data_IF_852413582774
#
_entry.id   IF_852413582774
#
_cell.length_a   1.000
_cell.length_b   1.000
_cell.length_c   1.000
_cell.angle_alpha   90.00
_cell.angle_beta   90.00
_cell.angle_gamma   90.00
#
_symmetry.space_group_name_H-M   'P 1'
#
loop_
_entity.id
_entity.type
_entity.pdbx_description
1 polymer ?
#
# COMPACT_ATOMS: atom_id res chain seq x y z
N UNK A 1 -30.93 -44.20 23.28
CA UNK A 1 -31.81 -45.41 22.56
C UNK A 1 -33.04 -44.10 23.01
N UNK A 2 -33.30 -44.09 21.06
CA UNK A 2 -34.13 -42.39 20.44
C UNK A 2 -35.91 -43.24 20.81
N UNK A 3 -36.86 -42.28 19.95
CA UNK A 3 -38.26 -42.11 19.67
C UNK A 3 -38.77 -41.08 20.86
N UNK A 4 -39.44 -40.10 20.50
CA UNK A 4 -40.32 -40.40 19.49
C UNK A 4 -40.59 -38.87 18.32
N UNK A 5 -40.93 -38.93 17.39
CA UNK A 5 -41.12 -38.13 15.99
C UNK A 5 -42.96 -38.06 16.42
N UNK A 6 -43.26 -36.65 15.98
CA UNK A 6 -44.75 -36.61 15.24
C UNK A 6 -44.42 -35.22 14.38
N UNK A 7 -44.79 -36.25 12.96
CA UNK A 7 -45.15 -35.03 11.60
C UNK A 7 -47.14 -34.68 11.73
N UNK A 8 -47.26 -33.81 11.14
CA UNK A 8 -48.21 -33.16 10.42
C UNK A 8 -47.80 -32.34 9.34
N UNK A 9 -47.98 -32.37 8.04
CA UNK A 9 -48.08 -31.99 6.91
C UNK A 9 -49.52 -31.80 6.61
N UNK A 10 -49.79 -31.26 5.94
CA UNK A 10 -50.93 -30.54 4.78
C UNK A 10 -50.37 -29.17 4.09
N UNK A 11 -50.30 -29.12 3.03
CA UNK A 11 -49.92 -28.41 1.75
C UNK A 11 -50.95 -27.10 1.35
N UNK A 12 -50.92 -26.61 0.29
CA UNK A 12 -50.90 -24.73 0.59
C UNK A 12 -52.25 -24.02 0.25
N UNK A 13 -52.00 -22.38 0.13
CA UNK A 13 -53.20 -22.15 -0.53
C UNK A 13 -52.71 -20.69 -1.42
N UNK A 14 -52.91 -21.05 -2.29
CA UNK A 14 -52.77 -19.97 -3.26
C UNK A 14 -53.92 -18.23 -3.29
N UNK A 15 -53.35 -17.55 -3.65
CA UNK A 15 -54.41 -16.24 -3.55
C UNK A 15 -53.61 -14.66 -3.91
N UNK A 16 -53.72 -13.87 -5.02
CA UNK A 16 -53.14 -12.86 -5.57
C UNK A 16 -54.70 -11.50 -5.77
N UNK A 17 -54.19 -10.30 -5.59
CA UNK A 17 -54.26 -9.50 -6.12
C UNK A 17 -53.96 -8.41 -5.35
N UNK A 18 -53.01 -7.16 -6.02
CA UNK A 18 -53.70 -5.99 -6.56
C UNK A 18 -53.99 -4.91 -5.77
N UNK A 19 -53.50 -3.70 -6.03
CA UNK A 19 -52.36 -3.03 -6.94
C UNK A 19 -52.02 -1.23 -5.91
N UNK A 20 -51.90 -0.78 -7.64
CA UNK A 20 -51.24 0.70 -7.27
C UNK A 20 -50.08 1.38 -6.88
N UNK A 21 -49.07 1.96 -6.91
CA UNK A 21 -49.26 3.00 -8.26
C UNK A 21 -48.39 4.00 -8.43
N UNK A 22 -47.12 3.69 -9.31
CA UNK A 22 -46.19 4.83 -9.42
C UNK A 22 -44.56 4.45 -9.32
N UNK A 23 -43.89 4.42 -10.63
CA UNK A 23 -43.46 5.26 -11.55
C UNK A 23 -41.93 4.77 -12.27
N UNK A 24 -42.37 5.05 -13.88
CA UNK A 24 -41.40 4.30 -14.68
C UNK A 24 -39.96 4.90 -14.24
N UNK A 25 -38.81 3.83 -14.97
CA UNK A 25 -38.42 4.13 -16.37
C UNK A 25 -37.00 3.76 -16.20
N UNK A 26 -36.35 3.26 -16.55
CA UNK A 26 -35.39 2.58 -17.90
C UNK A 26 -35.31 1.36 -18.10
N UNK A 27 -35.78 1.09 -19.65
CA UNK A 27 -35.76 -0.28 -20.32
C UNK A 27 -34.77 -0.17 -21.12
N UNK A 28 -34.48 -1.66 -21.35
CA UNK A 28 -33.32 -1.79 -22.47
C UNK A 28 -33.26 -2.28 -24.24
N UNK A 29 -32.77 -1.69 -24.92
CA UNK A 29 -32.59 -1.81 -26.02
C UNK A 29 -31.24 -2.26 -26.58
N UNK A 30 -30.57 -3.27 -26.42
CA UNK A 30 -29.63 -3.56 -27.59
C UNK A 30 -29.71 -5.29 -28.10
N UNK A 31 -30.67 -5.18 -28.76
CA UNK A 31 -30.28 -6.36 -30.09
C UNK A 31 -29.96 -6.24 -30.95
N UNK A 32 -28.87 -6.81 -31.63
CA UNK A 32 -28.42 -7.36 -32.79
C UNK A 32 -28.55 -6.88 -34.44
N UNK A 33 -27.67 -6.72 -34.94
CA UNK A 33 -27.77 -6.31 -36.26
C UNK A 33 -25.96 -6.54 -36.90
N UNK A 34 -26.01 -7.84 -37.50
CA UNK A 34 -24.71 -8.40 -38.37
C UNK A 34 -24.03 -7.54 -39.51
N UNK A 35 -23.22 -7.62 -39.79
CA UNK A 35 -22.54 -8.19 -41.61
C UNK A 35 -21.14 -8.16 -41.42
N UNK A 36 -20.32 -8.79 -41.69
CA UNK A 36 -19.63 -9.32 -42.65
C UNK A 36 -18.52 -8.22 -43.42
N UNK A 37 -16.98 -8.70 -43.01
CA UNK A 37 -16.13 -8.66 -45.03
C UNK A 37 -14.85 -9.47 -44.41
N UNK A 38 -14.65 -10.32 -44.38
CA UNK A 38 -13.72 -11.00 -45.53
C UNK A 38 -11.98 -11.17 -46.02
N UNK A 39 -11.23 -12.46 -45.49
CA UNK A 39 -9.99 -12.70 -46.40
C UNK A 39 -9.09 -12.02 -45.82
N UNK A 40 -7.86 -12.98 -44.85
CA UNK A 40 -6.88 -13.69 -46.07
C UNK A 40 -6.21 -14.96 -45.05
N UNK A 41 -6.07 -16.04 -46.01
CA UNK A 41 -5.56 -17.17 -45.47
C UNK A 41 -3.57 -16.74 -45.89
N UNK A 42 -3.00 -17.73 -45.16
CA UNK A 42 -1.49 -17.83 -45.45
C UNK A 42 -1.08 -18.84 -43.93
N UNK A 43 -0.50 -19.77 -43.90
CA UNK A 43 0.21 -20.98 -44.70
C UNK A 43 1.13 -21.46 -43.89
N UNK A 44 1.27 -23.10 -44.17
CA UNK A 44 2.11 -23.81 -43.46
C UNK A 44 3.43 -23.62 -43.37
N UNK A 45 3.80 -23.73 -41.76
CA UNK A 45 4.81 -24.07 -41.59
C UNK A 45 5.18 -25.52 -40.76
N UNK A 46 5.55 -26.77 -40.68
CA UNK A 46 7.06 -26.75 -41.16
C UNK A 46 7.93 -27.42 -39.78
N UNK A 47 8.47 -28.51 -39.74
CA UNK A 47 8.82 -29.37 -38.39
C UNK A 47 10.18 -29.01 -38.60
N UNK A 48 10.91 -29.01 -37.18
CA UNK A 48 12.72 -29.53 -37.46
C UNK A 48 13.41 -28.37 -36.29
N UNK A 49 13.64 -29.28 -35.36
CA UNK A 49 14.72 -28.47 -34.63
C UNK A 49 14.94 -27.77 -33.22
N UNK A 50 15.70 -29.19 -32.53
CA UNK A 50 16.33 -29.09 -31.54
C UNK A 50 17.38 -28.12 -31.22
N UNK A 51 17.48 -27.36 -30.23
CA UNK A 51 18.66 -26.87 -29.68
C UNK A 51 18.44 -26.23 -27.86
N UNK A 52 18.96 -27.11 -27.26
CA UNK A 52 19.04 -27.06 -25.99
C UNK A 52 19.82 -25.52 -25.30
N UNK A 53 19.38 -24.50 -25.15
CA UNK A 53 20.10 -23.53 -24.60
C UNK A 53 19.84 -22.61 -23.25
N UNK A 54 20.65 -23.35 -21.84
CA UNK A 54 20.04 -22.89 -20.76
C UNK A 54 20.91 -21.42 -20.86
N UNK A 55 19.95 -20.41 -20.16
CA UNK A 55 20.82 -19.36 -19.86
C UNK A 55 21.78 -18.96 -19.10
N UNK A 56 22.81 -18.05 -18.73
CA UNK A 56 23.65 -18.18 -17.72
C UNK A 56 23.23 -17.29 -16.84
N UNK A 57 22.92 -17.91 -15.64
CA UNK A 57 22.91 -17.09 -14.20
C UNK A 57 23.57 -16.10 -14.06
N UNK A 58 23.36 -14.87 -14.28
CA UNK A 58 23.96 -13.58 -13.57
C UNK A 58 23.92 -13.67 -12.28
N UNK A 59 24.81 -13.86 -11.36
CA UNK A 59 25.20 -13.13 -10.22
C UNK A 59 25.47 -11.76 -10.12
N UNK A 60 24.28 -11.08 -9.43
CA UNK A 60 25.02 -9.69 -8.82
C UNK A 60 25.11 -9.92 -7.70
N UNK A 61 26.31 -9.26 -7.84
CA UNK A 61 27.85 -9.23 -6.70
C UNK A 61 26.96 -8.12 -5.79
N UNK A 62 26.25 -7.82 -4.88
CA UNK A 62 25.97 -6.66 -4.52
C UNK A 62 26.55 -5.86 -3.28
N UNK A 63 27.60 -5.34 -4.30
CA UNK A 63 28.52 -4.40 -3.68
C UNK A 63 28.75 -2.99 -4.03
N UNK A 64 28.33 -2.25 -3.39
CA UNK A 64 28.66 -0.61 -3.08
C UNK A 64 28.57 0.03 -4.71
N UNK A 65 27.50 1.04 -4.14
CA UNK A 65 27.08 2.49 -4.92
C UNK A 65 26.12 2.98 -4.34
N UNK A 66 26.29 3.49 -2.73
CA UNK A 66 25.88 4.27 -2.04
C UNK A 66 26.42 5.32 -2.53
N UNK A 67 26.14 6.25 -3.12
CA UNK A 67 26.46 7.85 -3.27
C UNK A 67 24.55 8.62 -4.01
N UNK A 68 23.86 8.85 -2.76
CA UNK A 68 23.36 9.50 -2.43
C UNK A 68 23.44 10.58 -2.24
N UNK A 69 22.95 12.14 -2.99
CA UNK A 69 23.62 13.39 -2.92
C UNK A 69 22.81 13.77 -1.40
N UNK A 70 23.82 14.44 -0.69
CA UNK A 70 23.53 14.73 0.68
C UNK A 70 22.13 16.32 -0.02
N UNK A 71 21.14 16.69 0.04
CA UNK A 71 20.73 17.86 -0.07
C UNK A 71 20.89 18.85 1.47
N UNK A 72 21.57 19.27 1.07
CA UNK A 72 21.40 20.70 2.21
C UNK A 72 20.30 21.06 2.91
N UNK A 73 20.16 20.86 4.31
CA UNK A 73 18.74 21.38 4.53
C UNK A 73 19.24 22.92 4.30
N UNK A 74 17.59 23.11 3.95
CA UNK A 74 17.93 24.99 4.12
C UNK A 74 17.41 25.27 5.39
N UNK A 75 17.95 26.03 6.03
CA UNK A 75 17.91 26.42 7.78
C UNK A 75 16.90 27.52 7.52
N UNK A 76 15.43 28.14 7.70
CA UNK A 76 15.39 28.94 7.45
C UNK A 76 15.19 29.58 8.80
N UNK A 77 15.98 30.56 8.80
CA UNK A 77 16.92 31.97 9.60
C UNK A 77 15.79 32.72 10.26
N UNK A 78 15.18 32.55 11.34
CA UNK A 78 14.18 33.40 11.66
C UNK A 78 14.68 34.73 12.38
N UNK A 79 15.14 35.17 11.99
CA UNK A 79 15.93 36.45 12.81
C UNK A 79 15.59 36.95 13.86
N UNK A 80 15.59 36.84 15.48
CA UNK A 80 15.73 37.20 16.51
C UNK A 80 15.55 38.20 16.48
N UNK A 81 14.32 39.62 16.71
CA UNK A 81 14.58 40.99 17.30
C UNK A 81 14.94 41.10 18.57
N UNK A 82 15.84 41.43 19.15
CA UNK A 82 16.52 41.34 20.37
C UNK A 82 15.45 42.56 20.80
N UNK A 83 14.57 42.59 21.94
CA UNK A 83 14.37 43.82 22.97
C UNK A 83 14.36 42.92 24.54
N UNK A 84 15.34 44.18 25.36
CA UNK A 84 15.88 43.23 26.59
C UNK A 84 14.73 43.46 27.26
N UNK A 85 14.41 42.58 27.92
CA UNK A 85 14.20 42.67 29.70
C UNK A 85 14.44 41.89 30.58
N UNK A 86 14.84 42.36 32.31
CA UNK A 86 15.50 41.64 33.20
C UNK A 86 15.19 40.21 33.44
N UNK A 87 15.99 39.41 34.33
CA UNK A 87 15.32 38.28 35.10
C UNK A 87 14.71 38.04 36.35
N UNK A 88 13.98 37.45 36.03
CA UNK A 88 13.28 37.38 37.71
C UNK A 88 13.85 35.58 37.68
N UNK A 89 13.83 35.47 38.42
CA UNK A 89 14.59 34.13 39.34
C UNK A 89 13.26 34.03 40.13
N UNK A 90 12.65 32.49 39.76
CA UNK A 90 11.57 31.94 40.04
C UNK A 90 11.68 30.55 40.04
N UNK A 91 11.85 29.33 40.82
CA UNK A 91 11.48 28.06 40.99
C UNK A 91 10.12 27.70 40.35
N UNK A 92 9.94 27.11 39.75
CA UNK A 92 8.55 26.65 39.33
C UNK A 92 8.90 25.40 38.92
N UNK A 93 8.73 24.05 39.84
CA UNK A 93 8.44 22.41 39.03
C UNK A 93 7.34 22.40 37.94
N UNK A 94 7.54 23.26 36.47
CA UNK A 94 6.66 22.58 35.46
C UNK A 94 6.98 20.41 35.09
N UNK A 95 6.31 19.99 35.83
CA UNK A 95 6.11 19.08 35.34
C UNK A 95 4.58 18.91 34.52
N UNK A 96 5.05 19.16 32.88
CA UNK A 96 4.34 18.48 32.03
C UNK A 96 5.30 17.48 31.19
N UNK A 97 4.58 16.50 31.70
CA UNK A 97 4.96 15.18 30.85
C UNK A 97 4.81 15.83 29.55
N UNK A 98 4.92 16.37 28.50
CA UNK A 98 4.18 15.75 27.03
C UNK A 98 4.75 14.10 26.83
N UNK A 99 3.43 14.33 26.32
CA UNK A 99 3.62 12.35 25.99
C UNK A 99 4.53 12.25 24.47
N UNK A 100 5.52 11.74 24.52
CA UNK A 100 5.98 11.77 23.61
C UNK A 100 5.33 11.89 22.18
N UNK A 101 4.86 12.62 20.95
CA UNK A 101 4.27 12.06 20.19
C UNK A 101 5.44 11.42 18.92
N UNK A 102 5.91 10.68 19.20
CA UNK A 102 6.90 9.63 18.92
C UNK A 102 6.60 8.75 18.31
N UNK A 103 7.14 7.88 17.78
CA UNK A 103 7.13 6.31 17.63
C UNK A 103 8.41 5.79 18.71
N UNK A 104 7.97 4.43 19.40
CA UNK A 104 9.32 4.55 20.81
C UNK A 104 9.62 2.99 20.40
N UNK A 105 10.67 2.72 21.32
CA UNK A 105 11.53 1.31 20.89
C UNK A 105 10.28 0.13 20.70
N UNK A 106 9.33 -0.07 21.73
CA UNK A 106 8.31 -1.03 22.04
C UNK A 106 7.55 -0.56 20.85
N UNK A 107 7.18 0.11 20.14
CA UNK A 107 6.20 0.85 18.91
C UNK A 107 6.28 -0.55 17.73
N UNK A 108 5.67 -1.48 17.00
CA UNK A 108 5.07 -2.16 16.41
C UNK A 108 4.32 -1.00 15.32
N UNK A 109 5.43 -1.49 14.18
CA UNK A 109 5.02 -0.13 12.74
C UNK A 109 4.37 -1.29 11.83
N UNK A 110 2.85 -1.22 11.04
CA UNK A 110 2.31 -1.95 10.00
C UNK A 110 2.32 -0.74 8.95
N UNK A 111 2.97 -1.59 8.01
CA UNK A 111 2.89 -0.76 6.91
C UNK A 111 2.22 -1.57 5.68
N UNK A 112 0.67 -0.93 5.40
CA UNK A 112 0.10 -1.55 4.64
C UNK A 112 -0.16 -1.21 3.43
N UNK A 113 -0.25 -1.83 1.94
CA UNK A 113 -0.71 -1.92 1.06
C UNK A 113 -2.15 -2.36 0.33
N UNK A 114 -2.50 -2.66 -0.54
CA UNK A 114 -3.70 -3.39 -1.18
C UNK A 114 -3.27 -4.80 -1.63
N UNK A 115 -1.83 -5.20 -1.41
CA UNK A 115 -1.83 -6.36 -2.37
C UNK A 115 -1.88 -6.09 -3.67
N UNK A 116 -0.86 -7.23 -4.59
CA UNK A 116 -1.10 -7.52 -6.07
C UNK A 116 -1.25 -8.96 -5.73
N UNK A 117 -1.91 -9.62 -7.21
CA UNK A 117 -1.98 -10.72 -7.93
C UNK A 117 -0.43 -10.86 -8.01
N UNK A 118 0.18 -10.04 -8.52
CA UNK A 118 1.88 -10.67 -8.85
C UNK A 118 2.79 -10.21 -7.94
N UNK A 119 3.49 -10.81 -7.38
CA UNK A 119 4.37 -11.57 -6.32
C UNK A 119 5.14 -10.22 -6.18
N UNK A 120 5.94 -9.97 -7.50
CA UNK A 120 7.09 -8.80 -8.18
C UNK A 120 6.76 -7.46 -7.19
N UNK A 121 5.13 -7.54 -7.27
CA UNK A 121 4.51 -6.06 -6.78
C UNK A 121 4.64 -5.97 -5.35
N UNK A 122 4.38 -7.38 -4.92
CA UNK A 122 4.34 -7.67 -3.20
C UNK A 122 5.79 -7.35 -2.69
N UNK A 123 6.57 -8.07 -3.54
CA UNK A 123 8.18 -7.96 -2.68
C UNK A 123 8.46 -6.49 -2.65
N UNK A 124 8.23 -5.31 -3.50
CA UNK A 124 8.57 -3.94 -3.65
C UNK A 124 8.09 -3.40 -2.20
N UNK A 125 7.14 -4.08 -1.29
CA UNK A 125 6.63 -3.49 -0.27
C UNK A 125 7.83 -3.63 0.68
N UNK A 126 8.06 -5.07 0.96
CA UNK A 126 9.32 -5.85 1.53
C UNK A 126 10.37 -4.94 1.79
N UNK A 127 10.87 -4.40 -0.07
CA UNK A 127 12.30 -3.53 0.40
C UNK A 127 12.10 -1.97 0.54
N UNK A 128 10.81 -1.92 0.31
CA UNK A 128 10.24 -0.14 1.15
C UNK A 128 10.25 -0.55 2.48
N UNK A 129 10.24 -1.60 3.48
CA UNK A 129 9.89 -2.26 4.98
C UNK A 129 11.80 -2.16 4.84
N UNK A 130 12.38 -2.56 4.79
CA UNK A 130 14.21 -2.89 4.61
C UNK A 130 14.73 -1.67 4.27
N UNK A 131 14.65 -0.11 3.27
CA UNK A 131 14.62 0.82 3.61
C UNK A 131 14.29 1.97 4.39
N UNK A 132 12.83 1.60 4.86
CA UNK A 132 12.00 2.24 5.76
C UNK A 132 12.60 1.93 7.16
N UNK A 133 12.94 0.97 7.87
CA UNK A 133 13.76 0.60 8.81
C UNK A 133 15.45 0.83 8.67
N UNK A 134 15.76 0.91 7.72
CA UNK A 134 17.32 1.35 7.55
C UNK A 134 17.69 3.10 8.35
N UNK A 135 16.08 3.96 7.55
CA UNK A 135 16.23 5.15 7.84
C UNK A 135 15.90 6.00 8.90
N UNK A 136 15.15 4.74 9.35
CA UNK A 136 14.04 5.80 10.44
C UNK A 136 14.83 4.95 11.81
N UNK A 137 15.59 3.87 12.00
CA UNK A 137 16.08 3.22 13.15
C UNK A 137 14.83 2.34 14.14
N UNK A 138 13.62 2.03 13.71
CA UNK A 138 12.44 1.60 14.15
C UNK A 138 13.09 0.05 14.27
N UNK A 139 12.65 -0.43 15.46
CA UNK A 139 12.89 -1.97 15.58
C UNK A 139 12.03 -2.95 15.24
N UNK A 140 10.66 -2.42 15.12
CA UNK A 140 9.61 -3.20 14.75
C UNK A 140 8.48 -2.85 13.21
N UNK A 141 9.18 -2.95 12.59
CA UNK A 141 7.89 -2.54 11.57
C UNK A 141 8.00 -3.96 10.35
N UNK A 142 6.53 -3.98 9.96
CA UNK A 142 6.30 -5.32 9.25
C UNK A 142 5.16 -4.90 8.35
N UNK A 143 5.63 -5.75 6.99
CA UNK A 143 4.45 -5.15 5.92
C UNK A 143 2.83 -5.69 6.17
N UNK A 144 2.30 -5.62 5.45
CA UNK A 144 0.87 -6.08 5.58
C UNK A 144 0.30 -5.56 3.94
N UNK A 145 -0.66 -6.60 3.52
CA UNK A 145 -1.31 -6.55 2.67
C UNK A 145 -2.89 -6.79 2.73
N UNK A 146 -3.82 -5.75 2.00
CA UNK A 146 -5.02 -5.65 2.36
C UNK A 146 -5.89 -6.82 1.79
N UNK A 147 -6.23 -7.20 1.22
CA UNK A 147 -6.78 -8.20 0.29
C UNK A 147 -6.04 -9.18 -0.90
N UNK A 148 -4.67 -8.76 -1.19
CA UNK A 148 -4.57 -9.77 -2.13
C UNK A 148 -3.49 -10.82 -2.44
N UNK A 149 -2.87 -10.70 -0.84
CA UNK A 149 -1.37 -10.89 -0.39
C UNK A 149 -1.25 -11.57 0.87
N UNK A 150 -0.58 -12.20 1.07
CA UNK A 150 0.37 -12.45 2.30
C UNK A 150 1.70 -11.40 2.63
N UNK A 151 1.84 -10.93 3.50
CA UNK A 151 1.08 -11.43 5.01
C UNK A 151 0.04 -10.59 5.32
N UNK A 152 -1.07 -10.71 6.08
CA UNK A 152 -2.53 -9.90 6.22
C UNK A 152 -1.98 -9.15 7.13
N UNK A 153 -2.82 -7.96 7.45
CA UNK A 153 -2.91 -7.32 8.82
C UNK A 153 -2.78 -8.36 9.95
N UNK A 154 -3.81 -8.66 10.19
CA UNK A 154 -3.69 -9.76 11.44
C UNK A 154 -2.08 -10.73 11.48
N UNK A 155 -1.40 -11.01 10.42
CA UNK A 155 -0.37 -12.20 10.77
C UNK A 155 0.73 -10.92 10.91
N UNK A 156 0.99 -9.42 10.19
CA UNK A 156 1.69 -8.49 10.82
C UNK A 156 1.91 -7.69 12.31
N UNK A 157 0.33 -7.89 12.67
CA UNK A 157 -0.09 -7.25 14.15
C UNK A 157 0.05 -8.38 14.60
N UNK A 158 0.28 -9.94 14.78
CA UNK A 158 0.23 -11.03 15.55
C UNK A 158 2.30 -10.92 15.58
N UNK A 159 2.92 -10.44 14.40
CA UNK A 159 4.12 -10.53 14.40
C UNK A 159 4.95 -9.20 15.10
N UNK A 160 3.78 -8.61 15.06
CA UNK A 160 4.73 -6.98 15.83
C UNK A 160 4.43 -7.85 17.61
N UNK A 161 3.17 -8.07 17.92
CA UNK A 161 3.02 -8.34 19.14
C UNK A 161 4.42 -9.55 19.88
N UNK A 162 4.44 -10.89 18.71
CA UNK A 162 5.35 -11.66 19.26
C UNK A 162 6.67 -10.78 19.35
N UNK A 163 7.14 -9.98 18.59
CA UNK A 163 8.86 -8.96 18.83
C UNK A 163 8.81 -8.06 20.41
N UNK A 164 7.43 -7.99 20.77
CA UNK A 164 7.30 -7.71 22.13
C UNK A 164 6.47 -6.20 22.03
N UNK A 165 6.11 -5.47 20.79
CA UNK A 165 5.72 -4.12 21.04
C UNK A 165 4.27 -4.28 21.95
N UNK A 166 4.73 -2.79 22.46
CA UNK A 166 3.85 -2.68 23.31
C UNK A 166 2.76 -1.80 22.94
N UNK A 167 2.55 -1.26 22.00
CA UNK A 167 1.55 -0.32 21.01
C UNK A 167 1.82 -0.86 19.45
N UNK A 168 0.86 -0.91 19.08
CA UNK A 168 0.87 -1.12 17.34
C UNK A 168 0.36 0.30 16.30
N UNK A 169 1.32 0.71 15.37
CA UNK A 169 0.91 1.75 14.16
C UNK A 169 0.16 1.18 13.23
N UNK A 170 -0.91 1.51 12.14
CA UNK A 170 -1.22 0.52 11.47
C UNK A 170 -0.94 1.81 10.56
N UNK A 171 -0.05 1.74 9.58
CA UNK A 171 0.12 3.07 8.21
C UNK A 171 -0.28 2.79 6.92
N UNK A 172 -1.11 3.37 6.14
CA UNK A 172 -1.38 2.78 4.79
C UNK A 172 -0.56 3.41 4.19
N UNK A 173 0.07 2.53 3.11
CA UNK A 173 0.74 3.31 1.73
C UNK A 173 0.05 3.51 0.58
N UNK A 174 -0.67 4.59 0.67
CA UNK A 174 -1.76 4.97 -0.72
C UNK A 174 -1.44 6.47 -0.67
N UNK A 175 -1.33 6.71 -2.11
CA UNK A 175 -1.09 7.83 -2.54
C UNK A 175 -2.83 8.82 -2.39
N UNK A 176 -3.93 7.89 -1.58
CA UNK A 176 -4.87 8.93 -1.56
C UNK A 176 -5.80 8.39 -0.36
N UNK A 177 -6.62 8.79 -0.11
CA UNK A 177 -7.52 9.23 1.01
C UNK A 177 -8.80 8.47 0.24
N UNK A 178 -9.09 6.99 0.58
CA UNK A 178 -10.04 6.15 0.01
C UNK A 178 -11.12 5.45 1.30
N UNK A 179 -11.62 4.81 0.72
CA UNK A 179 -13.23 3.97 1.12
C UNK A 179 -11.87 2.68 2.51
N UNK A 180 -10.86 2.27 1.36
CA UNK A 180 -9.89 1.77 2.07
C UNK A 180 -9.46 2.01 3.45
N UNK A 181 -9.41 3.59 3.66
CA UNK A 181 -8.37 3.99 4.40
C UNK A 181 -9.52 4.35 5.60
N UNK A 182 -10.89 4.60 5.36
CA UNK A 182 -12.06 5.26 5.82
C UNK A 182 -12.36 4.08 6.57
N UNK A 183 -12.35 2.78 6.18
CA UNK A 183 -13.46 1.53 6.95
C UNK A 183 -12.75 0.46 6.94
N UNK A 184 -12.22 0.21 5.55
CA UNK A 184 -11.60 -1.78 5.85
C UNK A 184 -10.31 -1.35 6.35
N UNK A 185 -9.12 -0.93 6.48
CA UNK A 185 -7.90 -0.84 7.48
C UNK A 185 -8.22 -0.60 8.78
N UNK A 186 -9.37 0.37 9.16
CA UNK A 186 -9.51 0.12 10.44
C UNK A 186 -10.41 -1.17 11.13
N UNK A 187 -11.19 -1.55 10.22
CA UNK A 187 -12.08 -2.63 10.63
C UNK A 187 -11.25 -4.08 10.56
N UNK A 188 -10.07 -4.33 9.90
CA UNK A 188 -9.06 -5.04 9.92
C UNK A 188 -8.23 -5.22 11.33
N UNK A 189 -7.80 -3.89 11.31
CA UNK A 189 -6.85 -3.80 12.69
C UNK A 189 -7.84 -3.79 13.84
N UNK A 190 -8.96 -3.61 13.77
CA UNK A 190 -9.86 -4.01 15.17
C UNK A 190 -10.16 -5.31 15.51
N UNK A 191 -10.18 -6.39 13.77
CA UNK A 191 -10.25 -7.78 14.30
C UNK A 191 -9.10 -8.46 14.75
N UNK A 192 -7.88 -8.01 13.90
CA UNK A 192 -6.56 -7.89 14.56
C UNK A 192 -6.34 -8.14 15.57
N UNK A 193 -6.89 -6.75 16.61
CA UNK A 193 -6.91 -6.58 17.82
C UNK A 193 -7.59 -7.05 19.17
N UNK A 194 -8.66 -7.68 18.64
CA UNK A 194 -9.37 -8.60 19.85
C UNK A 194 -8.48 -9.86 20.12
N UNK A 195 -7.06 -10.22 19.39
CA UNK A 195 -6.68 -11.57 19.75
C UNK A 195 -5.08 -10.79 20.85
N UNK A 196 -5.32 -9.17 20.72
CA UNK A 196 -4.08 -8.90 21.59
C UNK A 196 -4.85 -7.65 22.23
N UNK A 197 -6.24 -8.39 23.18
CA UNK A 197 -6.85 -7.08 23.84
C UNK A 197 -6.14 -5.80 24.36
N UNK A 198 -4.84 -6.51 25.33
CA UNK A 198 -3.69 -5.62 25.82
C UNK A 198 -2.79 -4.86 25.19
N UNK A 199 -2.70 -4.69 24.13
CA UNK A 199 -2.01 -3.65 22.73
C UNK A 199 -2.93 -2.88 22.07
N UNK A 200 -3.05 -1.54 22.53
CA UNK A 200 -3.06 -0.45 21.89
C UNK A 200 -2.92 0.15 21.07
N UNK A 201 -3.73 0.23 19.07
CA UNK A 201 -3.24 0.30 18.57
C UNK A 201 -3.69 1.71 17.62
N UNK A 202 -3.38 2.78 16.68
CA UNK A 202 -3.47 3.79 15.67
C UNK A 202 -3.99 3.32 14.37
N UNK A 203 -4.37 3.62 13.81
CA UNK A 203 -4.35 3.56 12.21
C UNK A 203 -4.20 5.18 11.74
N UNK A 204 -2.92 5.45 11.13
CA UNK A 204 -2.40 6.56 10.68
C UNK A 204 -3.60 7.05 9.27
N UNK A 205 -2.99 8.59 9.02
CA UNK A 205 -3.12 8.90 7.45
C UNK A 205 -2.49 8.01 6.82
N UNK A 206 -2.63 7.95 5.02
CA UNK A 206 -2.27 7.83 4.32
C UNK A 206 -1.60 8.81 4.21
N UNK A 207 -0.47 8.64 2.71
CA UNK A 207 0.55 9.18 2.62
C UNK A 207 -0.16 10.71 1.93
N UNK A 208 -1.19 10.44 1.18
CA UNK A 208 -1.83 11.83 0.92
C UNK A 208 -1.26 12.28 -0.09
N UNK A 209 -1.55 13.80 0.15
CA UNK A 209 -1.31 15.06 -0.01
C UNK A 209 -0.24 15.42 0.73
N UNK A 210 1.12 15.32 0.69
CA UNK A 210 2.02 15.95 1.96
C UNK A 210 3.37 16.41 0.99
N UNK A 211 4.07 17.61 1.74
CA UNK A 211 4.99 18.19 0.58
C UNK A 211 5.92 17.46 -0.03
N UNK A 212 6.19 16.35 0.84
CA UNK A 212 7.77 15.19 0.38
C UNK A 212 7.14 14.65 -0.87
N UNK A 213 6.21 14.44 -1.27
CA UNK A 213 5.59 13.94 -2.24
C UNK A 213 6.37 14.84 -4.19
N UNK A 214 5.57 15.98 -3.62
CA UNK A 214 6.54 17.16 -4.44
C UNK A 214 8.04 16.65 -4.98
N UNK A 215 9.10 16.44 -3.51
CA UNK A 215 10.05 16.24 -4.18
C UNK A 215 10.43 15.01 -4.40
N UNK A 216 10.04 13.80 -3.86
CA UNK A 216 9.70 12.70 -4.41
C UNK A 216 9.38 12.33 -6.12
N UNK A 217 8.12 13.21 -6.61
CA UNK A 217 7.93 13.49 -7.73
C UNK A 217 8.84 14.15 -9.04
N UNK A 218 10.11 15.25 -8.21
CA UNK A 218 10.59 15.49 -9.30
C UNK A 218 11.85 15.49 -9.45
N UNK A 219 12.22 14.38 -8.39
CA UNK A 219 13.80 13.83 -8.45
C UNK A 219 13.61 12.83 -9.49
N UNK A 220 12.32 11.91 -9.61
CA UNK A 220 11.97 11.40 -10.48
C UNK A 220 11.69 12.35 -11.65
N UNK A 221 11.00 12.95 -12.12
CA UNK A 221 11.08 13.94 -13.54
C UNK A 221 13.28 13.80 -14.29
N UNK A 222 13.12 14.22 -12.82
CA UNK A 222 14.52 14.96 -13.07
C UNK A 222 15.63 13.48 -13.97
N UNK A 223 15.46 12.63 -12.92
CA UNK A 223 16.24 11.15 -13.07
C UNK A 223 15.66 10.62 -14.32
N UNK A 224 14.36 10.39 -15.04
CA UNK A 224 14.39 10.48 -16.58
C UNK A 224 14.31 11.41 -17.13
N UNK A 225 14.35 12.45 -16.98
CA UNK A 225 14.87 13.42 -18.04
C UNK A 225 16.74 13.28 -18.77
N UNK A 226 17.44 13.30 -17.11
CA UNK A 226 18.70 12.37 -17.48
C UNK A 226 19.03 11.76 -18.32
N UNK A 227 18.26 10.34 -17.84
CA UNK A 227 18.12 9.24 -18.66
C UNK A 227 17.77 9.70 -19.99
N UNK A 228 16.80 10.29 -20.68
CA UNK A 228 16.58 10.35 -21.49
C UNK A 228 17.51 11.18 -22.39
N UNK A 229 18.45 12.07 -22.10
CA UNK A 229 19.37 12.90 -22.77
C UNK A 229 21.01 11.61 -22.66
N UNK A 230 20.48 10.61 -22.26
CA UNK A 230 21.82 10.10 -22.35
C UNK A 230 22.72 9.80 -20.79
N UNK A 231 22.52 10.90 -19.83
CA UNK A 231 23.56 11.36 -19.34
C UNK A 231 24.10 10.18 -17.75
N UNK A 232 22.44 9.58 -17.89
CA UNK A 232 22.73 7.78 -16.83
C UNK A 232 21.54 6.62 -17.08
N UNK A 233 22.10 5.49 -16.79
CA UNK A 233 21.50 4.49 -17.04
C UNK A 233 20.12 4.41 -16.79
N UNK A 234 18.64 3.96 -17.04
CA UNK A 234 17.49 3.50 -16.54
C UNK A 234 17.22 3.49 -15.01
N UNK A 235 16.44 4.00 -14.69
CA UNK A 235 15.89 4.18 -13.36
C UNK A 235 15.06 2.82 -13.06
N UNK A 236 15.14 2.17 -11.81
CA UNK A 236 14.65 1.02 -11.38
C UNK A 236 13.37 0.56 -11.68
N UNK A 237 12.74 1.55 -11.96
CA UNK A 237 11.36 1.06 -12.50
C UNK A 237 10.98 0.96 -13.71
N UNK A 238 11.81 1.80 -14.69
CA UNK A 238 12.37 2.04 -16.44
C UNK A 238 12.57 0.44 -16.76
N UNK A 239 13.79 0.21 -16.09
CA UNK A 239 14.75 -1.12 -16.41
C UNK A 239 14.01 -2.23 -17.22
N UNK A 240 14.17 -2.16 -18.21
CA UNK A 240 13.69 -3.54 -19.39
C UNK A 240 12.45 -3.41 -19.58
N UNK A 241 11.92 -2.36 -19.28
CA UNK A 241 9.70 -1.85 -19.71
C UNK A 241 10.41 -1.03 -21.16
N UNK A 242 11.22 -0.61 -21.60
CA UNK A 242 11.41 0.11 -22.97
C UNK A 242 10.45 1.32 -23.04
N UNK A 243 10.02 1.77 -21.40
CA UNK A 243 9.33 3.01 -21.36
C UNK A 243 10.65 3.86 -21.01
N UNK A 244 10.58 5.34 -20.39
CA UNK A 244 10.91 6.23 -20.31
C UNK A 244 11.86 7.12 -21.42
N UNK A 245 11.25 7.28 -22.80
CA UNK A 245 11.80 7.56 -24.02
C UNK A 245 10.88 8.65 -24.29
N UNK A 246 11.51 10.05 -25.10
CA UNK A 246 10.57 10.41 -26.18
C UNK A 246 9.68 9.91 -27.11
N UNK A 247 8.51 10.34 -27.06
CA UNK A 247 7.44 10.00 -28.13
C UNK A 247 7.12 11.18 -29.25
N UNK A 248 7.42 10.58 -30.40
CA UNK A 248 7.16 12.08 -31.47
C UNK A 248 5.43 12.48 -31.29
#
# INVERSE_FOLDING_TARGET
MPYTAVLAAVVPGTGKARGATGDKRWRDTARRGEAARQERRCGQVGEGGTASLTPPARNIDVRNSASFVKLPRIGLNIGNIVMSAKPNSGSSSETAQGESCTVGEKDGVIIVDHGSRREESNLMLNDFIAMFRARTGYKIVEPAHMELAEPTIKDAFGKCVQQGASRVIVSPYFLSPGRHWKQDIPALAAEASKEHSNIPYVVTAPLGLHELMVDVMNDRIKYCLRHVAGNVEECTVCAGTGKCQLYP
#
